data_IF_797682168051
#
_entry.id   IF_797682168051
#
_cell.length_a   1.000
_cell.length_b   1.000
_cell.length_c   1.000
_cell.angle_alpha   90.00
_cell.angle_beta   90.00
_cell.angle_gamma   90.00
#
_symmetry.space_group_name_H-M   'P 1'
#
loop_
_entity.id
_entity.type
_entity.pdbx_description
1 polymer ?
#
# COMPACT_ATOMS: atom_id res chain seq x y z
N UNK A 1 17.70 38.50 -16.84
CA UNK A 1 17.69 37.64 -17.82
C UNK A 1 16.77 36.78 -18.18
N UNK A 2 16.13 36.77 -18.78
CA UNK A 2 15.07 35.82 -18.93
C UNK A 2 15.52 34.79 -19.64
N UNK A 3 14.90 33.44 -19.13
CA UNK A 3 15.49 32.49 -20.08
C UNK A 3 14.58 32.07 -21.04
N UNK A 4 15.11 32.41 -22.52
CA UNK A 4 14.01 31.89 -23.58
C UNK A 4 13.97 30.66 -23.49
N UNK A 5 13.07 29.94 -22.93
CA UNK A 5 12.24 28.88 -23.27
C UNK A 5 11.79 28.17 -24.28
N UNK A 6 12.44 27.19 -25.26
CA UNK A 6 12.34 27.02 -26.36
C UNK A 6 10.76 26.34 -26.60
N UNK A 7 10.50 26.00 -27.49
CA UNK A 7 9.17 25.58 -27.92
C UNK A 7 8.67 23.75 -27.73
N UNK A 8 10.14 23.38 -27.54
CA UNK A 8 10.30 21.85 -27.13
C UNK A 8 10.23 21.84 -25.62
N UNK A 9 11.05 22.37 -25.01
CA UNK A 9 10.91 22.82 -24.03
C UNK A 9 9.73 23.47 -22.69
N UNK A 10 8.81 23.82 -23.66
CA UNK A 10 7.64 24.30 -23.08
C UNK A 10 6.56 22.76 -23.47
N UNK A 11 6.70 21.90 -24.69
CA UNK A 11 6.10 21.06 -24.57
C UNK A 11 5.98 19.97 -23.85
N UNK A 12 7.23 19.82 -23.28
CA UNK A 12 7.73 18.96 -22.58
C UNK A 12 7.20 19.15 -21.38
N UNK A 13 7.38 20.37 -20.72
CA UNK A 13 6.80 21.11 -19.20
C UNK A 13 5.29 20.64 -19.18
N UNK A 14 4.64 20.91 -20.52
CA UNK A 14 3.47 20.71 -20.71
C UNK A 14 2.97 19.04 -20.03
N UNK A 15 3.50 17.98 -20.93
CA UNK A 15 3.52 16.99 -20.84
C UNK A 15 3.76 16.26 -19.59
N UNK A 16 4.94 16.86 -19.04
CA UNK A 16 5.40 16.18 -17.45
C UNK A 16 4.04 16.73 -16.49
N UNK A 17 3.71 18.01 -16.33
CA UNK A 17 2.56 18.09 -15.88
C UNK A 17 1.27 17.35 -15.71
N UNK A 18 0.64 17.02 -17.48
CA UNK A 18 -0.24 16.09 -17.25
C UNK A 18 0.09 14.42 -16.91
N UNK A 19 1.22 13.99 -16.95
CA UNK A 19 1.78 12.72 -16.35
C UNK A 19 1.63 12.82 -14.74
N UNK A 20 2.34 13.22 -14.51
CA UNK A 20 2.39 14.35 -12.97
C UNK A 20 0.66 13.79 -12.12
N UNK A 21 -0.18 15.09 -12.85
CA UNK A 21 -1.10 15.05 -12.91
C UNK A 21 -2.19 13.69 -12.53
N UNK A 22 -1.83 12.53 -13.46
CA UNK A 22 -2.28 11.10 -13.79
C UNK A 22 -1.27 10.43 -12.14
N UNK A 23 -0.32 10.60 -11.80
CA UNK A 23 0.48 10.11 -11.11
C UNK A 23 -0.62 10.38 -9.59
N UNK A 24 -0.66 11.55 -9.22
CA UNK A 24 -1.28 12.20 -8.00
C UNK A 24 -2.66 11.35 -8.22
N UNK A 25 -3.43 11.13 -9.01
CA UNK A 25 -5.02 9.95 -9.19
C UNK A 25 -4.74 9.03 -8.80
N UNK A 26 -3.92 8.40 -9.12
CA UNK A 26 -3.44 6.72 -8.92
C UNK A 26 -3.10 6.99 -7.30
N UNK A 27 -2.09 7.88 -7.00
CA UNK A 27 -1.60 7.93 -5.72
C UNK A 27 -2.92 8.07 -4.50
N UNK A 28 -3.96 8.73 -4.95
CA UNK A 28 -4.74 9.33 -4.01
C UNK A 28 -5.72 7.63 -4.40
N UNK A 29 -6.26 7.18 -5.08
CA UNK A 29 -6.65 5.71 -5.07
C UNK A 29 -6.16 4.75 -4.27
N UNK A 30 -4.76 4.70 -4.58
CA UNK A 30 -3.97 3.81 -3.75
C UNK A 30 -4.32 4.03 -2.17
N UNK A 31 -3.95 5.15 -1.73
CA UNK A 31 -4.02 5.80 -0.27
C UNK A 31 -5.60 5.37 0.24
N UNK A 32 -7.09 5.33 -0.61
CA UNK A 32 -8.62 5.35 -0.17
C UNK A 32 -8.34 3.77 0.06
N UNK A 33 -7.80 2.75 -0.95
CA UNK A 33 -7.90 1.46 -1.33
C UNK A 33 -6.83 0.98 0.17
N UNK A 34 -6.57 1.27 0.45
CA UNK A 34 -5.30 1.48 1.80
C UNK A 34 -6.21 1.66 3.25
N UNK A 35 -6.60 2.75 3.10
CA UNK A 35 -8.06 3.29 4.20
C UNK A 35 -9.18 1.95 4.19
N UNK A 36 -9.65 1.58 3.24
CA UNK A 36 -10.26 0.34 3.23
C UNK A 36 -9.73 -0.79 3.67
N UNK A 37 -8.34 -1.43 3.40
CA UNK A 37 -7.84 -2.35 3.65
C UNK A 37 -7.71 -2.28 5.22
N UNK A 38 -7.40 -1.01 5.73
CA UNK A 38 -7.05 -1.41 7.43
C UNK A 38 -8.35 -0.84 8.40
N UNK A 39 -9.48 -0.94 7.71
CA UNK A 39 -10.12 -0.58 8.05
C UNK A 39 -10.81 -2.41 8.70
N UNK A 40 -10.53 -3.73 7.31
CA UNK A 40 -10.78 -4.96 7.51
C UNK A 40 -9.88 -5.58 8.51
N UNK A 41 -8.54 -4.98 8.23
CA UNK A 41 -7.41 -5.74 9.09
C UNK A 41 -7.93 -5.03 10.71
N UNK A 42 -8.31 -3.97 11.18
CA UNK A 42 -8.65 -3.77 12.28
C UNK A 42 -9.73 -4.69 13.02
N UNK A 43 -10.47 -5.04 12.24
CA UNK A 43 -11.80 -6.16 11.96
C UNK A 43 -11.38 -7.40 12.54
N UNK A 44 -10.69 -7.81 12.23
CA UNK A 44 -9.48 -9.01 12.12
C UNK A 44 -8.72 -8.91 13.31
N UNK A 45 -8.32 -7.98 13.64
CA UNK A 45 -7.48 -7.87 15.17
C UNK A 45 -8.29 -7.74 16.44
N UNK A 46 -9.90 -6.97 15.84
CA UNK A 46 -10.60 -7.41 17.39
C UNK A 46 -11.60 -8.58 17.44
N UNK A 47 -11.59 -9.18 16.05
CA UNK A 47 -11.87 -10.59 16.43
C UNK A 47 -10.98 -11.36 17.24
N UNK A 48 -9.66 -11.25 16.42
CA UNK A 48 -8.59 -11.99 17.23
C UNK A 48 -8.56 -12.30 17.99
N UNK A 49 -8.76 -10.50 18.74
CA UNK A 49 -8.30 -10.62 20.51
C UNK A 49 -9.68 -10.74 21.54
N UNK A 50 -10.47 -10.75 20.41
CA UNK A 50 -11.97 -11.39 21.34
C UNK A 50 -11.81 -13.16 21.41
N UNK A 51 -11.18 -13.82 20.45
CA UNK A 51 -11.33 -14.91 20.83
C UNK A 51 -9.56 -15.69 21.32
N UNK A 52 -8.53 -14.65 21.52
CA UNK A 52 -7.39 -15.21 21.92
C UNK A 52 -6.54 -15.65 21.11
N UNK A 53 -7.22 -15.55 19.49
CA UNK A 53 -6.52 -15.95 18.67
C UNK A 53 -4.99 -15.25 18.08
N UNK A 54 -3.72 -15.71 17.82
CA UNK A 54 -2.75 -15.27 17.38
C UNK A 54 -2.85 -13.96 16.58
N UNK A 55 -1.86 -12.57 16.85
CA UNK A 55 -1.64 -11.81 15.77
C UNK A 55 -1.27 -12.30 14.29
N UNK A 56 0.12 -13.27 14.56
CA UNK A 56 0.65 -13.87 13.51
C UNK A 56 0.22 -15.01 12.57
N UNK A 57 -0.08 -15.55 11.35
CA UNK A 57 -0.34 -16.51 10.73
C UNK A 57 0.12 -16.90 9.41
N UNK A 58 1.44 -17.46 9.63
CA UNK A 58 2.20 -17.76 9.07
C UNK A 58 2.10 -18.06 7.37
N UNK A 59 0.88 -19.12 7.67
CA UNK A 59 0.77 -19.51 6.58
C UNK A 59 -0.51 -19.24 5.60
N UNK A 60 -1.21 -18.03 6.45
CA UNK A 60 -1.79 -17.08 5.75
C UNK A 60 -0.54 -15.75 5.20
N UNK A 61 0.56 -15.82 5.87
CA UNK A 61 0.80 -14.53 4.95
C UNK A 61 1.94 -15.31 4.08
N UNK A 62 2.53 -16.81 4.10
CA UNK A 62 3.10 -17.10 2.93
C UNK A 62 2.09 -17.01 1.87
N UNK A 63 0.63 -17.16 2.18
CA UNK A 63 -0.09 -17.41 0.62
C UNK A 63 -0.21 -15.90 0.11
N UNK A 64 -0.52 -14.72 0.55
CA UNK A 64 -0.42 -13.45 0.82
C UNK A 64 0.88 -13.07 -0.13
N UNK A 65 2.11 -13.43 0.28
CA UNK A 65 2.89 -13.47 -0.37
C UNK A 65 2.93 -13.90 -2.16
N UNK A 66 2.66 -15.54 -2.28
CA UNK A 66 2.49 -15.67 -3.42
C UNK A 66 1.55 -15.63 -4.25
N UNK A 67 0.66 -15.20 -3.90
CA UNK A 67 -0.29 -14.34 -4.73
C UNK A 67 -0.03 -12.72 -5.29
N UNK A 68 0.50 -12.19 -4.35
CA UNK A 68 0.94 -10.87 -4.68
C UNK A 68 1.79 -10.70 -5.68
N UNK A 69 2.99 -11.86 -5.56
CA UNK A 69 4.29 -11.82 -6.50
C UNK A 69 3.55 -12.33 -8.14
N UNK A 70 2.66 -12.78 -7.72
CA UNK A 70 1.89 -13.25 -8.92
C UNK A 70 0.92 -12.17 -9.84
N UNK A 71 0.49 -11.51 -8.87
CA UNK A 71 -0.37 -10.14 -9.40
C UNK A 71 1.38 -9.43 -10.19
N UNK A 72 2.19 -8.96 -9.29
CA UNK A 72 2.93 -8.61 -9.87
C UNK A 72 3.46 -8.36 -10.82
N UNK A 73 3.94 -9.74 -11.04
CA UNK A 73 4.37 -10.22 -12.44
C UNK A 73 3.49 -10.23 -13.94
N UNK A 74 1.90 -10.69 -13.46
CA UNK A 74 0.95 -10.15 -13.94
C UNK A 74 0.80 -8.46 -14.55
N UNK A 75 1.07 -8.05 -13.50
CA UNK A 75 1.37 -6.46 -13.87
C UNK A 75 2.29 -5.54 -13.94
N UNK A 76 3.48 -6.58 -15.04
CA UNK A 76 5.06 -5.70 -14.91
C UNK A 76 5.23 -5.19 -13.92
N UNK A 77 5.42 -5.25 -13.20
CA UNK A 77 5.73 -4.78 -11.47
C UNK A 77 6.69 -6.15 -10.66
N UNK A 78 8.19 -5.64 -10.24
CA UNK A 78 9.12 -6.06 -9.72
C UNK A 78 8.32 -7.05 -8.69
N UNK A 79 7.96 -8.19 -8.45
CA UNK A 79 7.64 -8.96 -7.09
C UNK A 79 8.78 -9.07 -5.73
N UNK A 80 9.67 -8.72 -5.99
CA UNK A 80 10.71 -7.85 -4.77
C UNK A 80 10.30 -6.64 -4.18
N UNK A 81 9.43 -5.98 -5.44
CA UNK A 81 8.94 -4.46 -4.64
C UNK A 81 7.54 -5.17 -4.05
N UNK A 82 6.69 -5.91 -4.81
CA UNK A 82 5.79 -5.90 -4.17
C UNK A 82 5.60 -6.82 -2.93
N UNK A 83 6.13 -7.47 -2.85
CA UNK A 83 6.67 -7.85 -1.55
C UNK A 83 7.59 -7.58 -0.52
N UNK A 84 8.26 -6.15 -0.62
CA UNK A 84 8.89 -5.48 0.20
C UNK A 84 7.25 -4.66 0.46
N UNK A 85 6.70 -4.01 0.33
CA UNK A 85 5.48 -3.13 -0.13
C UNK A 85 4.49 -4.04 0.93
N UNK A 86 4.40 -5.49 0.61
CA UNK A 86 3.29 -6.00 1.49
C UNK A 86 3.90 -6.28 2.80
N UNK A 87 5.13 -6.23 2.71
CA UNK A 87 5.75 -6.58 4.20
C UNK A 87 5.95 -5.65 5.39
N UNK A 88 5.86 -3.70 4.92
CA UNK A 88 5.49 -2.61 5.28
C UNK A 88 4.16 -3.06 5.45
N UNK A 89 3.35 -2.97 4.97
CA UNK A 89 1.94 -2.80 5.23
C UNK A 89 1.56 -3.86 6.55
N UNK A 90 1.99 -5.18 6.49
CA UNK A 90 2.04 -5.96 7.28
C UNK A 90 2.77 -6.07 8.71
N UNK A 91 3.78 -5.48 8.62
CA UNK A 91 4.32 -4.98 10.08
C UNK A 91 3.44 -3.74 10.52
N UNK A 92 2.93 -3.01 9.81
CA UNK A 92 2.06 -1.59 10.31
C UNK A 92 0.64 -2.29 10.71
N UNK A 93 -0.30 -3.42 10.02
CA UNK A 93 -1.15 -4.47 10.66
C UNK A 93 -1.06 -4.84 12.26
N UNK A 94 0.35 -5.62 12.40
CA UNK A 94 0.23 -6.27 13.61
C UNK A 94 0.49 -5.39 14.71
N UNK A 95 1.70 -4.38 14.32
CA UNK A 95 1.34 -3.11 15.36
C UNK A 95 -0.09 -2.42 15.74
N UNK A 96 -0.62 -2.63 14.75
CA UNK A 96 -2.04 -2.31 15.32
C UNK A 96 -2.89 -3.33 16.01
N UNK A 97 -2.59 -4.45 15.75
CA UNK A 97 -3.70 -5.71 16.59
C UNK A 97 -3.00 -5.82 17.79
N UNK A 98 -1.72 -5.66 17.88
CA UNK A 98 -1.25 -5.88 19.34
C UNK A 98 -1.86 -4.61 20.41
N UNK A 99 -1.55 -3.12 20.19
CA UNK A 99 -2.33 -2.14 20.62
C UNK A 99 -3.74 -2.54 20.85
N UNK A 100 -4.74 -3.29 20.09
CA UNK A 100 -5.88 -3.67 19.90
C UNK A 100 -6.24 -4.68 21.52
N UNK A 101 -5.14 -5.46 21.48
CA UNK A 101 -5.16 -6.65 22.46
C UNK A 101 -4.64 -6.00 23.99
N UNK A 102 -3.64 -4.51 24.06
CA UNK A 102 -3.82 -4.23 25.20
C UNK A 102 -4.41 -3.44 25.31
N UNK A 103 -5.76 -2.67 24.38
CA UNK A 103 -6.64 -2.10 25.11
C UNK A 103 -6.61 -0.91 25.26
N UNK A 104 -5.63 -0.25 23.83
CA UNK A 104 -5.34 1.57 23.48
C UNK A 104 -6.24 0.88 22.00
N UNK A 105 -7.14 2.16 22.46
CA UNK A 105 -8.09 2.87 21.28
C UNK A 105 -6.82 3.47 20.41
N UNK A 106 -7.87 3.62 19.18
CA UNK A 106 -6.91 3.82 17.90
C UNK A 106 -7.30 5.70 18.13
#
# INVERSE_FOLDING_TARGET
>A
MTVDITPEESQARAELVQIRQSIDNIDAAVIHLLAERFKFTQKVGKLKAAHGLPPADLDREARQIARLRALAEESHLDPAFAEKFLGFIVAEVIHHHQRIADGAED
#
